data_IF_109124384890
#
_entry.id   IF_109124384890
#
_cell.length_a   1.000
_cell.length_b   1.000
_cell.length_c   1.000
_cell.angle_alpha   90.00
_cell.angle_beta   90.00
_cell.angle_gamma   90.00
#
_symmetry.space_group_name_H-M   'P 1'
#
loop_
_entity.id
_entity.type
_entity.pdbx_description
1 polymer ?
#
# COMPACT_ATOMS: atom_id res chain seq x y z
N UNK A 1 14.45 -6.24 -3.44
CA UNK A 1 14.64 -5.02 -3.94
C UNK A 1 12.49 -4.93 -3.43
N UNK A 2 11.88 -5.31 -3.89
CA UNK A 2 10.41 -5.64 -3.14
C UNK A 2 9.89 -4.95 -1.92
N UNK A 3 10.76 -5.98 -0.75
CA UNK A 3 10.53 -5.76 0.64
C UNK A 3 10.58 -4.29 1.31
N UNK A 4 11.62 -3.33 0.37
CA UNK A 4 11.94 -2.00 0.89
C UNK A 4 10.73 -0.80 0.32
N UNK A 5 9.57 -1.16 -0.87
CA UNK A 5 8.81 -0.54 -1.31
C UNK A 5 7.52 -0.90 -0.16
N UNK A 6 7.14 -2.10 -0.21
CA UNK A 6 6.16 -2.58 0.93
C UNK A 6 6.48 -1.53 1.97
N UNK A 7 7.83 -1.43 2.58
CA UNK A 7 7.71 -0.55 4.09
C UNK A 7 7.52 0.78 3.94
N UNK A 8 8.20 1.53 2.60
CA UNK A 8 7.60 2.92 2.53
C UNK A 8 6.54 3.38 1.77
N UNK A 9 5.99 2.36 1.41
CA UNK A 9 4.23 2.32 1.09
C UNK A 9 3.44 2.19 2.57
N UNK A 10 3.86 1.19 2.97
CA UNK A 10 3.03 1.58 4.96
C UNK A 10 3.38 2.69 5.48
N UNK A 11 4.42 3.40 5.22
CA UNK A 11 4.66 4.63 6.06
C UNK A 11 4.06 5.47 5.29
N UNK A 12 3.63 5.29 3.84
CA UNK A 12 2.57 6.32 3.25
C UNK A 12 1.40 6.13 3.79
N UNK A 13 1.17 4.96 3.72
CA UNK A 13 -0.64 4.84 4.31
C UNK A 13 -0.58 5.24 5.87
N UNK A 14 0.63 4.76 6.72
CA UNK A 14 0.16 5.20 7.86
C UNK A 14 0.26 6.93 8.24
N UNK A 15 0.70 7.43 7.48
CA UNK A 15 1.27 8.97 7.76
C UNK A 15 0.43 9.93 6.73
N UNK A 16 0.47 9.89 5.75
CA UNK A 16 -0.49 10.55 4.79
C UNK A 16 -1.59 10.39 5.10
N UNK A 17 -2.45 8.97 5.31
CA UNK A 17 -3.71 8.43 4.88
C UNK A 17 -4.32 8.30 6.14
N UNK A 18 -3.75 8.17 7.49
CA UNK A 18 -4.17 7.85 8.80
C UNK A 18 -4.60 6.78 9.06
N UNK A 19 -4.23 5.28 8.46
CA UNK A 19 -4.55 4.18 8.39
C UNK A 19 -3.71 3.18 9.37
N UNK A 20 -4.58 2.75 10.62
CA UNK A 20 -3.73 2.57 11.42
C UNK A 20 -3.14 0.95 11.16
N UNK A 21 -1.53 1.00 11.29
CA UNK A 21 -0.96 -0.51 11.11
C UNK A 21 -1.26 -1.59 11.60
N UNK A 22 -1.97 -1.67 12.61
CA UNK A 22 -2.94 -3.12 12.64
C UNK A 22 -3.97 -3.12 11.63
N UNK A 23 -4.49 -2.14 11.11
CA UNK A 23 -5.21 -2.81 10.01
C UNK A 23 -4.61 -3.35 8.83
N UNK A 24 -3.26 -2.55 8.22
CA UNK A 24 -2.53 -2.83 7.79
C UNK A 24 -1.84 -4.42 7.81
N UNK A 25 -1.05 -4.53 8.93
CA UNK A 25 -1.02 -5.37 9.35
C UNK A 25 -1.69 -7.35 9.03
N UNK A 26 -3.14 -7.24 9.09
CA UNK A 26 -4.05 -8.04 8.28
C UNK A 26 -3.86 -8.14 7.18
N UNK A 27 -3.64 -6.94 6.16
CA UNK A 27 -3.89 -7.39 5.03
C UNK A 27 -2.61 -7.58 4.63
N UNK A 28 -1.13 -7.36 4.73
CA UNK A 28 -0.44 -7.55 4.40
C UNK A 28 0.21 -9.12 4.50
N UNK A 29 -0.34 -9.44 5.92
CA UNK A 29 -0.31 -11.06 5.95
C UNK A 29 -1.43 -11.73 4.96
N UNK A 30 -1.95 -11.08 4.23
CA UNK A 30 -3.33 -11.60 3.64
C UNK A 30 -2.45 -11.90 2.00
N UNK A 31 -1.81 -10.69 2.00
CA UNK A 31 -0.86 -9.96 0.93
C UNK A 31 -0.07 -11.40 0.27
N UNK A 32 0.54 -11.54 1.64
CA UNK A 32 1.50 -12.56 1.24
C UNK A 32 1.06 -13.99 0.72
N UNK A 33 -0.08 -14.22 0.59
CA UNK A 33 -0.52 -15.39 0.53
C UNK A 33 -1.49 -15.14 -0.68
N UNK A 34 -1.63 -14.08 -1.27
CA UNK A 34 -2.48 -13.67 -2.65
C UNK A 34 -1.69 -12.44 -3.04
N UNK A 35 -1.16 -13.16 -4.07
CA UNK A 35 -0.67 -13.11 -5.46
C UNK A 35 -0.42 -11.25 -6.01
N UNK A 36 -1.20 -10.69 -4.94
CA UNK A 36 -1.74 -9.30 -5.68
C UNK A 36 -1.33 -8.03 -4.84
N UNK A 37 -0.76 -7.23 -5.56
CA UNK A 37 -0.35 -5.89 -4.76
C UNK A 37 -1.02 -5.53 -3.90
N UNK A 38 -0.27 -5.36 -2.91
CA UNK A 38 -0.64 -4.49 -1.36
C UNK A 38 -2.01 -3.34 -1.68
N UNK A 39 -1.51 -2.91 -2.64
CA UNK A 39 -2.51 -1.32 -2.90
C UNK A 39 -4.28 -1.61 -3.68
N UNK A 40 -4.31 -2.73 -4.30
CA UNK A 40 -4.95 -3.26 -5.01
C UNK A 40 -6.18 -4.32 -4.01
N UNK A 41 -5.18 -4.59 -2.68
CA UNK A 41 -5.74 -5.59 -2.08
C UNK A 41 -6.02 -4.48 -0.79
N UNK A 42 -5.81 -4.08 -0.58
CA UNK A 42 -6.71 -2.57 0.32
C UNK A 42 -7.75 -1.76 -0.25
N UNK A 43 -7.66 -1.79 -1.64
CA UNK A 43 -8.98 -1.33 -2.14
C UNK A 43 -9.95 -2.22 -2.62
N UNK A 44 -9.89 -2.89 -2.22
CA UNK A 44 -10.80 -4.50 -2.81
C UNK A 44 -11.29 -4.99 -1.08
N UNK A 45 -10.89 -4.25 0.12
CA UNK A 45 -11.40 -4.54 1.33
C UNK A 45 -11.52 -2.97 2.19
N UNK A 46 -11.74 -2.42 1.00
CA UNK A 46 -12.54 -0.76 1.34
C UNK A 46 -11.64 -0.25 2.43
N UNK A 47 -10.43 -0.20 2.61
CA UNK A 47 -9.42 0.32 3.82
C UNK A 47 -9.23 1.77 3.18
N UNK A 48 -8.72 1.95 1.20
CA UNK A 48 -8.42 2.88 0.88
C UNK A 48 -9.33 2.94 -0.52
N UNK A 49 -9.73 4.49 -0.75
CA UNK A 49 -11.15 4.67 -1.87
C UNK A 49 -9.92 4.81 -3.57
N UNK A 50 -10.68 4.80 -4.78
CA UNK A 50 -10.57 4.88 -5.45
C UNK A 50 -9.28 5.95 -5.72
N UNK A 51 -9.42 7.04 -5.30
CA UNK A 51 -8.55 8.34 -5.34
C UNK A 51 -7.67 8.04 -4.23
N UNK A 52 -7.53 7.96 -3.35
CA UNK A 52 -6.30 7.35 -2.34
C UNK A 52 -5.86 6.01 -3.40
N UNK A 53 -6.21 4.91 -3.85
CA UNK A 53 -5.22 3.90 -4.51
C UNK A 53 -5.08 4.66 -5.75
N UNK A 54 -5.01 5.68 -6.69
CA UNK A 54 -4.16 6.73 -7.54
C UNK A 54 -3.45 6.97 -7.06
N UNK A 55 -3.32 7.92 -5.75
CA UNK A 55 -2.46 8.94 -4.87
C UNK A 55 -1.50 7.38 -4.94
N UNK A 56 -1.77 6.14 -4.55
CA UNK A 56 -0.64 5.27 -3.86
C UNK A 56 0.27 4.80 -5.16
N UNK A 57 -0.88 4.51 -6.12
CA UNK A 57 0.22 4.49 -7.51
C UNK A 57 1.10 5.20 -8.12
N UNK A 58 0.85 6.99 -8.41
CA UNK A 58 1.20 7.78 -8.46
C UNK A 58 2.37 7.81 -8.00
N UNK A 59 2.61 7.74 -6.71
CA UNK A 59 3.42 7.46 -5.81
C UNK A 59 5.16 6.72 -5.85
N UNK A 60 3.81 5.32 -5.74
CA UNK A 60 5.42 4.53 -6.11
C UNK A 60 5.65 4.55 -7.36
N UNK A 61 5.06 4.94 -8.75
CA UNK A 61 5.64 5.58 -9.95
C UNK A 61 6.52 6.27 -9.97
N UNK A 62 6.49 7.74 -9.37
CA UNK A 62 7.25 8.52 -8.95
C UNK A 62 8.81 7.95 -8.19
N UNK A 63 8.13 7.18 -6.74
CA UNK A 63 9.30 5.84 -6.40
C UNK A 63 10.35 4.98 -7.39
N UNK A 64 9.39 4.40 -8.35
CA UNK A 64 10.42 3.68 -9.60
C UNK A 64 11.02 4.42 -10.40
N UNK A 65 10.92 5.88 -10.97
CA UNK A 65 11.37 6.48 -11.47
C UNK A 65 12.64 7.49 -11.10
N UNK A 66 12.69 7.17 -9.71
CA UNK A 66 13.85 8.04 -8.61
C UNK A 66 14.72 6.82 -8.46
N UNK A 67 14.47 5.75 -8.76
CA UNK A 67 15.92 4.33 -9.03
C UNK A 67 16.65 4.28 -9.87
#
# INVERSE_FOLDING_TARGET
MEAQQEQLLLQFLTQEMDIPCQSLERVVRQCDAAAGSLPIILWQYGFINIHQLQQVFDWLDTSYLAG
#
